data_IF_079216215238
#
_entry.id   IF_079216215238
#
_cell.length_a   1.000
_cell.length_b   1.000
_cell.length_c   1.000
_cell.angle_alpha   90.00
_cell.angle_beta   90.00
_cell.angle_gamma   90.00
#
_symmetry.space_group_name_H-M   'P 1'
#
loop_
_entity.id
_entity.type
_entity.pdbx_description
1 polymer ?
#
# COMPACT_ATOMS: atom_id res chain seq x y z
N UNK A 1 24.38 -6.99 -3.02
CA UNK A 1 22.53 -6.79 -3.63
C UNK A 1 22.50 -7.71 -1.63
N UNK A 2 21.42 -6.30 -1.56
CA UNK A 2 20.41 -6.81 0.11
C UNK A 2 19.39 -7.61 -0.16
N UNK A 3 19.05 -7.67 -1.18
CA UNK A 3 17.49 -8.75 -1.42
C UNK A 3 18.01 -9.94 -1.62
N UNK A 4 17.69 -10.95 -0.88
CA UNK A 4 17.80 -12.12 -1.11
C UNK A 4 16.12 -13.10 -0.83
N UNK A 5 16.74 -14.58 -1.31
CA UNK A 5 15.79 -15.66 -1.44
C UNK A 5 14.26 -15.35 -2.55
N UNK A 6 14.70 -14.96 -3.51
CA UNK A 6 13.65 -14.79 -4.84
C UNK A 6 12.93 -13.27 -4.61
N UNK A 7 14.00 -12.24 -4.39
CA UNK A 7 13.35 -10.77 -4.07
C UNK A 7 12.34 -10.64 -2.58
N UNK A 8 12.50 -11.63 -1.77
CA UNK A 8 11.30 -11.64 -0.89
C UNK A 8 11.44 -10.85 0.29
N UNK A 9 13.02 -10.64 0.57
CA UNK A 9 13.36 -9.77 1.62
C UNK A 9 14.76 -8.98 0.96
N UNK A 10 14.77 -7.87 1.95
CA UNK A 10 15.97 -6.52 1.72
C UNK A 10 16.74 -6.43 3.20
N UNK A 11 17.91 -7.52 3.17
CA UNK A 11 18.65 -6.83 4.84
C UNK A 11 19.33 -5.58 4.35
N UNK A 12 18.86 -4.30 5.18
CA UNK A 12 19.76 -3.40 5.21
C UNK A 12 20.23 -3.62 6.41
N UNK A 13 22.08 -2.99 6.55
CA UNK A 13 22.77 -3.30 7.76
C UNK A 13 21.93 -1.89 8.71
N UNK A 14 22.13 -2.79 9.78
CA UNK A 14 22.48 -2.00 11.10
C UNK A 14 21.38 -2.42 12.48
N UNK A 15 20.66 -1.96 12.93
CA UNK A 15 20.28 -2.70 14.18
C UNK A 15 18.63 -3.05 13.82
N UNK A 16 18.23 -3.91 13.86
CA UNK A 16 16.92 -4.46 14.17
C UNK A 16 15.62 -3.46 14.60
N UNK A 17 14.68 -3.12 14.03
CA UNK A 17 13.35 -2.61 14.67
C UNK A 17 13.57 -3.30 15.80
N UNK A 18 12.06 -3.03 16.45
CA UNK A 18 11.17 -3.91 17.58
C UNK A 18 10.71 -4.98 17.12
N UNK A 19 10.61 -5.19 15.91
CA UNK A 19 9.77 -6.77 15.22
C UNK A 19 10.82 -7.60 14.97
N UNK A 20 11.80 -7.33 14.06
CA UNK A 20 12.79 -8.12 14.08
C UNK A 20 13.21 -7.92 13.16
N UNK A 21 14.50 -8.07 12.62
CA UNK A 21 15.05 -7.86 11.00
C UNK A 21 14.94 -8.32 10.16
N UNK A 22 14.14 -9.79 10.13
CA UNK A 22 13.27 -10.32 9.09
C UNK A 22 12.17 -9.46 8.99
N UNK A 23 11.47 -9.24 9.42
CA UNK A 23 9.91 -8.64 9.16
C UNK A 23 10.58 -6.99 8.70
N UNK A 24 11.21 -6.88 9.60
CA UNK A 24 12.18 -5.24 9.06
C UNK A 24 12.70 -5.46 7.24
N UNK A 25 13.32 -6.89 6.79
CA UNK A 25 13.97 -6.93 5.59
C UNK A 25 12.27 -7.46 4.35
N UNK A 26 11.35 -7.58 5.24
CA UNK A 26 9.98 -7.92 4.44
C UNK A 26 9.64 -6.42 4.39
N UNK A 27 9.56 -5.55 5.41
CA UNK A 27 9.13 -4.37 4.93
C UNK A 27 9.63 -3.56 3.80
N UNK A 28 11.21 -3.62 3.53
CA UNK A 28 11.95 -3.17 2.75
C UNK A 28 11.57 -3.31 0.99
N UNK A 29 10.88 -4.41 1.38
CA UNK A 29 10.28 -5.50 -0.29
C UNK A 29 9.17 -4.89 -0.39
N UNK A 30 7.84 -5.23 0.58
CA UNK A 30 6.72 -4.33 0.34
C UNK A 30 6.27 -3.15 0.02
N UNK A 31 6.99 -2.13 0.48
CA UNK A 31 7.68 -0.79 0.37
C UNK A 31 8.09 -0.15 -0.73
N UNK A 32 8.39 -1.10 -1.71
CA UNK A 32 9.31 -0.77 -2.41
C UNK A 32 8.42 -1.49 -4.13
N UNK A 33 7.81 -2.57 -3.83
CA UNK A 33 7.40 -3.52 -4.48
C UNK A 33 5.85 -2.33 -5.48
N UNK A 34 5.07 -1.71 -5.06
CA UNK A 34 4.10 -0.61 -5.32
C UNK A 34 4.84 0.11 -6.71
N UNK A 35 6.07 0.84 -6.04
CA UNK A 35 7.26 1.86 -7.11
C UNK A 35 7.45 0.52 -8.45
N UNK A 36 8.02 -0.41 -8.02
CA UNK A 36 8.38 -0.75 -9.47
C UNK A 36 7.29 -1.50 -10.27
N UNK A 37 5.72 -1.92 -9.70
CA UNK A 37 4.65 -2.22 -10.13
C UNK A 37 4.04 -1.03 -11.02
N UNK A 38 3.90 -0.09 -10.68
CA UNK A 38 3.65 1.35 -11.20
C UNK A 38 4.77 2.10 -12.04
N UNK A 39 6.09 1.83 -12.29
CA UNK A 39 6.82 1.93 -13.45
C UNK A 39 6.43 0.80 -14.55
N UNK A 40 6.19 -0.03 -14.31
CA UNK A 40 5.83 -1.82 -14.87
C UNK A 40 4.75 -1.33 -15.80
N UNK A 41 3.98 -0.68 -15.41
CA UNK A 41 2.47 -0.74 -15.69
C UNK A 41 2.82 0.56 -16.97
N UNK A 42 2.95 1.79 -16.67
CA UNK A 42 4.00 2.79 -17.36
C UNK A 42 4.79 2.22 -18.34
N UNK A 43 5.36 1.17 -18.62
CA UNK A 43 6.01 0.58 -19.64
C UNK A 43 5.20 0.64 -20.60
N UNK A 44 5.91 0.18 -22.29
CA UNK A 44 5.59 0.03 -23.12
C UNK A 44 5.23 -2.03 -23.13
N UNK A 45 4.40 -2.30 -23.56
CA UNK A 45 4.20 -3.98 -23.64
C UNK A 45 5.22 -4.84 -24.08
N UNK A 46 5.85 -5.20 -23.65
CA UNK A 46 7.30 -6.03 -23.20
C UNK A 46 8.12 -5.46 -22.73
N UNK A 47 8.02 -4.46 -22.27
CA UNK A 47 9.52 -3.90 -21.56
C UNK A 47 9.18 -3.70 -20.56
N UNK A 48 9.64 -4.80 -19.22
CA UNK A 48 9.68 -5.02 -18.26
C UNK A 48 10.93 -4.91 -17.77
N UNK A 49 12.04 -4.26 -18.73
CA UNK A 49 13.43 -4.12 -18.45
C UNK A 49 14.00 -2.74 -17.76
N UNK A 50 15.02 -2.48 -16.74
CA UNK A 50 15.29 -1.56 -16.02
C UNK A 50 16.90 -1.60 -16.45
N UNK A 51 17.47 -0.37 -16.75
CA UNK A 51 19.00 -0.21 -16.08
C UNK A 51 19.31 -0.12 -15.51
N UNK A 52 19.91 -1.11 -14.44
CA UNK A 52 20.66 -0.98 -13.35
C UNK A 52 21.78 0.08 -13.01
N UNK A 53 22.04 1.07 -11.77
CA UNK A 53 23.02 2.31 -11.69
C UNK A 53 24.44 1.55 -11.86
N UNK A 54 24.81 0.45 -12.37
CA UNK A 54 26.15 -0.23 -12.60
C UNK A 54 26.41 -0.65 -13.91
N UNK A 55 25.17 -0.22 -15.27
CA UNK A 55 24.84 -0.72 -16.12
C UNK A 55 24.89 -2.05 -16.57
N UNK A 56 23.98 -2.62 -15.67
CA UNK A 56 23.15 -4.50 -16.08
C UNK A 56 21.90 -3.96 -16.50
N UNK A 57 21.23 -5.18 -16.60
CA UNK A 57 19.45 -4.69 -16.35
C UNK A 57 18.67 -5.69 -15.60
N UNK A 58 18.05 -5.73 -15.23
CA UNK A 58 17.03 -5.94 -13.83
C UNK A 58 15.75 -6.17 -15.22
N UNK A 59 15.17 -7.56 -14.77
CA UNK A 59 13.67 -7.96 -15.21
C UNK A 59 12.78 -7.43 -14.47
N UNK A 60 12.06 -6.29 -13.96
CA UNK A 60 11.43 -5.92 -13.27
C UNK A 60 10.08 -7.26 -13.28
N UNK A 61 9.60 -7.32 -14.50
CA UNK A 61 8.67 -8.71 -14.53
C UNK A 61 9.07 -10.26 -13.65
N UNK A 62 10.21 -10.60 -13.81
CA UNK A 62 10.96 -11.71 -13.33
C UNK A 62 10.82 -11.23 -11.46
N UNK A 63 11.46 -10.16 -11.40
CA UNK A 63 11.47 -9.93 -10.04
C UNK A 63 10.37 -9.67 -9.07
N UNK A 64 9.28 -9.12 -10.18
CA UNK A 64 8.00 -8.98 -8.80
C UNK A 64 7.34 -10.86 -9.00
N UNK A 65 7.57 -11.29 -10.25
CA UNK A 65 6.57 -12.36 -9.99
C UNK A 65 7.56 -13.47 -9.27
N UNK A 66 8.26 -13.64 -8.96
CA UNK A 66 9.74 -14.41 -8.61
C UNK A 66 9.66 -14.28 -6.90
N UNK A 67 8.99 -12.67 -6.42
CA UNK A 67 8.88 -12.39 -4.85
C UNK A 67 7.38 -12.63 -4.44
N UNK A 68 6.49 -12.89 -5.57
CA UNK A 68 5.63 -13.38 -5.21
C UNK A 68 5.30 -14.74 -4.93
N UNK A 69 5.88 -15.70 -5.94
CA UNK A 69 5.67 -17.05 -5.53
C UNK A 69 6.87 -17.45 -4.47
N UNK A 70 7.67 -17.22 -4.42
CA UNK A 70 8.51 -17.54 -3.15
C UNK A 70 8.51 -16.87 -1.85
N UNK A 71 7.60 -15.61 -2.24
CA UNK A 71 7.25 -14.66 -0.47
C UNK A 71 5.75 -15.46 -0.10
N UNK A 72 4.87 -16.32 -1.07
CA UNK A 72 3.92 -16.71 -0.68
C UNK A 72 3.91 -18.90 -0.60
N UNK A 73 5.36 -18.92 -1.21
CA UNK A 73 5.53 -20.68 -0.27
C UNK A 73 6.18 -20.85 0.63
N UNK A 74 5.09 -21.37 1.57
CA UNK A 74 5.24 -21.99 3.09
C UNK A 74 6.77 -22.68 3.50
N UNK A 75 7.02 -23.60 1.85
CA UNK A 75 7.94 -24.49 2.14
C UNK A 75 9.47 -23.73 1.33
N UNK A 76 8.98 -22.69 0.93
CA UNK A 76 10.42 -21.96 0.47
C UNK A 76 11.53 -20.84 1.31
N UNK A 77 12.47 -20.54 1.80
CA UNK A 77 13.23 -20.10 2.74
C UNK A 77 12.74 -18.28 2.84
N UNK A 78 12.08 -17.71 1.81
CA UNK A 78 12.31 -16.52 1.78
C UNK A 78 10.31 -16.32 1.61
N UNK A 79 9.72 -17.95 2.19
CA UNK A 79 8.45 -17.59 2.84
C UNK A 79 8.21 -15.94 3.91
N UNK A 80 7.22 -15.29 3.50
CA UNK A 80 6.70 -14.26 3.99
C UNK A 80 6.43 -14.31 5.39
N UNK A 81 5.92 -16.15 5.45
CA UNK A 81 5.48 -16.47 7.06
C UNK A 81 3.85 -16.17 6.98
N UNK A 82 3.06 -17.35 8.22
CA UNK A 82 2.22 -17.39 8.82
C UNK A 82 1.67 -15.80 9.43
N UNK A 83 -0.02 -15.44 8.75
CA UNK A 83 -0.19 -14.30 9.74
C UNK A 83 -0.56 -14.52 11.17
N UNK A 84 -0.63 -13.81 12.14
CA UNK A 84 -1.53 -13.42 13.12
C UNK A 84 -1.86 -12.31 14.15
N UNK A 85 -2.55 -12.10 14.94
CA UNK A 85 -3.31 -10.86 15.31
C UNK A 85 -2.48 -10.07 15.62
N UNK A 86 -2.58 -8.30 15.21
CA UNK A 86 -1.64 -7.34 15.38
C UNK A 86 -0.31 -7.55 14.95
N UNK A 87 -0.20 -8.01 13.49
CA UNK A 87 1.02 -8.82 13.00
C UNK A 87 1.37 -7.59 12.19
N UNK A 88 2.35 -6.95 11.89
CA UNK A 88 3.23 -6.32 11.14
C UNK A 88 3.03 -6.46 9.48
N UNK A 89 3.15 -7.73 9.31
CA UNK A 89 2.93 -8.29 8.27
C UNK A 89 1.33 -7.77 7.62
N UNK A 90 0.04 -7.49 8.23
CA UNK A 90 -1.14 -7.38 7.47
C UNK A 90 -1.07 -6.08 7.42
N UNK A 91 -0.34 -5.44 8.07
CA UNK A 91 0.27 -3.73 7.33
C UNK A 91 0.84 -4.08 6.02
N UNK A 92 1.81 -4.84 5.86
CA UNK A 92 3.03 -4.55 4.61
C UNK A 92 2.15 -5.45 3.53
N UNK A 93 0.63 -6.26 3.92
CA UNK A 93 -0.15 -7.33 2.90
C UNK A 93 -1.11 -5.89 1.65
N UNK A 94 -0.94 -5.03 2.48
CA UNK A 94 -1.86 -4.00 1.58
C UNK A 94 -0.89 -3.52 0.52
N UNK A 95 0.52 -3.23 0.52
CA UNK A 95 1.08 -2.79 0.04
C UNK A 95 1.60 -3.98 -1.43
N UNK A 96 1.59 -5.18 -0.93
CA UNK A 96 1.95 -6.27 -1.86
C UNK A 96 0.58 -6.62 -2.79
N UNK A 97 -0.28 -6.52 -1.76
CA UNK A 97 -1.46 -6.77 -3.03
C UNK A 97 -1.50 -5.10 -3.66
N UNK A 98 -1.32 -4.06 -3.30
CA UNK A 98 -1.53 -3.09 -4.27
C UNK A 98 -0.46 -2.92 -5.66
N UNK A 99 0.89 -3.86 -4.99
CA UNK A 99 1.57 -3.81 -6.11
C UNK A 99 1.34 -4.82 -7.30
N UNK A 100 0.38 -6.32 -6.68
CA UNK A 100 -0.18 -7.15 -7.83
C UNK A 100 -1.07 -7.01 -8.31
N UNK A 101 -2.21 -5.48 -7.95
CA UNK A 101 -3.41 -5.13 -8.97
C UNK A 101 -2.85 -4.18 -9.40
N UNK A 102 -1.58 -3.32 -9.37
CA UNK A 102 -1.15 -2.44 -10.36
C UNK A 102 -0.13 -2.92 -11.24
N UNK A 103 0.36 -4.36 -10.99
CA UNK A 103 0.67 -4.88 -12.60
C UNK A 103 0.31 -6.46 -12.80
N UNK A 104 -1.22 -6.45 -12.61
CA UNK A 104 -1.94 -7.65 -12.96
C UNK A 104 -1.72 -8.24 -14.48
N UNK A 105 -1.70 -7.16 -15.45
CA UNK A 105 -2.19 -7.39 -16.70
C UNK A 105 -0.86 -8.13 -17.51
N UNK A 106 0.67 -8.25 -16.42
CA UNK A 106 2.03 -8.24 -16.93
C UNK A 106 2.59 -9.04 -15.49
N UNK A 107 2.31 -9.41 -14.89
CA UNK A 107 2.40 -10.56 -13.79
C UNK A 107 1.02 -11.41 -13.30
N UNK A 108 -0.18 -10.94 -12.62
CA UNK A 108 -1.14 -11.76 -12.93
C UNK A 108 -1.78 -12.66 -13.72
N UNK A 109 -2.00 -12.11 -14.50
CA UNK A 109 -2.88 -12.95 -15.60
C UNK A 109 -1.98 -13.88 -16.28
N UNK A 110 -0.90 -13.35 -16.14
CA UNK A 110 0.36 -14.30 -16.61
C UNK A 110 0.56 -15.80 -15.86
N UNK A 111 -0.31 -15.80 -14.94
CA UNK A 111 0.49 -16.92 -13.33
C UNK A 111 -0.37 -17.99 -13.95
N UNK A 112 -0.18 -19.24 -13.44
CA UNK A 112 -1.21 -20.46 -13.77
C UNK A 112 -2.20 -20.41 -12.68
N UNK A 113 -3.14 -21.07 -12.54
CA UNK A 113 -4.28 -20.88 -11.78
C UNK A 113 -3.66 -21.32 -10.53
N UNK A 114 -2.96 -22.53 -10.63
CA UNK A 114 -2.23 -23.11 -9.44
C UNK A 114 -0.83 -21.51 -8.32
N UNK A 115 -0.57 -21.15 -9.13
CA UNK A 115 -0.20 -19.75 -8.73
C UNK A 115 -0.92 -18.44 -8.04
N UNK A 116 -2.10 -18.28 -9.13
CA UNK A 116 -2.89 -17.60 -8.49
C UNK A 116 -3.40 -17.90 -7.06
N UNK A 117 -3.79 -19.18 -7.16
CA UNK A 117 -4.42 -20.05 -5.90
C UNK A 117 -3.03 -19.74 -4.81
N UNK A 118 -2.04 -19.94 -4.91
CA UNK A 118 -1.19 -19.90 -3.91
C UNK A 118 -1.35 -18.45 -3.45
N UNK A 119 -1.02 -17.47 -4.27
CA UNK A 119 -0.98 -16.11 -3.76
C UNK A 119 -2.22 -15.47 -2.89
N UNK A 120 -3.42 -16.00 -3.64
CA UNK A 120 -4.70 -15.35 -2.78
C UNK A 120 -4.44 -16.26 -2.02
N UNK A 121 -3.79 -17.53 -1.34
CA UNK A 121 -4.14 -18.12 -0.24
C UNK A 121 -3.42 -17.52 0.99
N UNK A 122 -2.32 -16.84 0.66
CA UNK A 122 -1.57 -16.29 1.29
C UNK A 122 -2.03 -14.85 1.81
N UNK A 123 -2.96 -14.36 1.43
CA UNK A 123 -3.18 -13.01 1.02
C UNK A 123 -4.78 -13.22 1.72
N UNK A 124 -5.38 -14.39 1.55
CA UNK A 124 -6.91 -14.29 2.36
C UNK A 124 -6.96 -14.69 4.12
N UNK A 125 -4.88 -14.85 4.31
CA UNK A 125 -4.70 -14.60 6.04
C UNK A 125 -5.35 -13.86 6.77
N UNK A 126 -5.25 -12.43 5.94
CA UNK A 126 -5.72 -11.28 6.72
C UNK A 126 -7.84 -11.40 7.46
N UNK A 127 -8.07 -11.97 6.75
CA UNK A 127 -9.64 -12.51 6.55
C UNK A 127 -9.73 -12.74 8.29
N UNK A 128 -10.25 -11.93 9.30
CA UNK A 128 -10.77 -12.75 10.52
C UNK A 128 -9.67 -12.22 11.42
N UNK A 129 -8.41 -11.70 11.06
CA UNK A 129 -7.57 -11.82 12.14
C UNK A 129 -7.35 -10.10 12.49
N UNK A 130 -7.25 -9.93 14.00
CA UNK A 130 -7.31 -8.72 14.68
C UNK A 130 -6.32 -7.41 14.39
N UNK A 131 -7.17 -6.40 14.09
CA UNK A 131 -6.08 -4.91 13.93
C UNK A 131 -6.23 -4.08 15.05
N UNK A 132 -4.89 -3.11 14.88
CA UNK A 132 -5.04 -2.42 16.05
C UNK A 132 -6.35 -1.45 15.72
N UNK A 133 -7.11 -0.80 16.32
CA UNK A 133 -7.96 -0.19 15.90
C UNK A 133 -8.17 1.55 16.20
N UNK A 134 -7.36 1.50 14.48
CA UNK A 134 -7.32 2.93 13.90
C UNK A 134 -6.93 2.75 12.45
N UNK A 135 -6.04 3.59 11.78
CA UNK A 135 -5.63 3.15 10.14
C UNK A 135 -5.96 1.94 10.02
N UNK A 136 -5.57 0.54 10.79
CA UNK A 136 -4.78 -0.80 10.51
C UNK A 136 -6.15 -1.28 9.91
N UNK A 137 -7.26 -1.00 9.98
CA UNK A 137 -8.18 -1.44 9.59
C UNK A 137 -8.53 -1.14 8.04
N UNK A 138 -7.80 -0.47 7.45
CA UNK A 138 -7.43 0.06 5.82
C UNK A 138 -6.50 -1.01 5.35
N UNK A 139 -5.80 -1.83 5.82
CA UNK A 139 -4.54 -2.86 5.40
C UNK A 139 -5.46 -4.31 4.78
N UNK A 140 -6.54 -4.46 6.20
CA UNK A 140 -7.16 -5.87 5.21
C UNK A 140 -8.31 -5.42 4.47
N UNK A 141 -8.60 -4.46 4.67
CA UNK A 141 -10.07 -3.75 3.49
C UNK A 141 -9.10 -3.45 2.37
N UNK A 142 -7.67 -3.45 2.29
CA UNK A 142 -7.46 -2.65 0.91
C UNK A 142 -6.45 -4.30 0.49
N UNK A 143 -6.38 -5.31 1.08
CA UNK A 143 -5.74 -6.50 0.28
C UNK A 143 -7.71 -7.16 -0.15
N UNK A 144 -8.72 -7.01 0.61
CA UNK A 144 -9.86 -7.83 0.19
C UNK A 144 -10.49 -7.11 -1.17
N UNK A 145 -10.20 -5.91 -1.27
CA UNK A 145 -10.73 -4.72 -2.29
C UNK A 145 -9.63 -5.62 -3.55
N UNK A 146 -8.45 -5.78 -3.59
CA UNK A 146 -8.00 -5.94 -4.20
C UNK A 146 -7.86 -7.80 -5.19
N UNK A 147 -8.41 -8.73 -3.59
CA UNK A 147 -8.61 -10.09 -4.55
C UNK A 147 -9.87 -10.39 -4.66
N UNK A 148 -10.56 -9.48 -4.55
CA UNK A 148 -12.03 -9.11 -5.13
C UNK A 148 -12.25 -8.46 -6.70
N UNK A 149 -11.56 -7.69 -7.04
CA UNK A 149 -10.94 -6.99 -8.14
C UNK A 149 -10.11 -8.14 -9.30
N UNK A 150 -9.45 -9.03 -8.59
CA UNK A 150 -8.15 -9.69 -9.50
C UNK A 150 -8.77 -11.16 -10.12
N UNK A 151 -9.67 -11.77 -8.72
CA UNK A 151 -9.72 -13.25 -8.99
C UNK A 151 -11.26 -12.97 -8.76
N UNK A 152 -12.30 -12.08 -8.73
CA UNK A 152 -13.69 -12.09 -8.22
C UNK A 152 -14.24 -12.83 -6.78
N UNK A 153 -12.91 -13.22 -5.77
CA UNK A 153 -13.09 -14.02 -4.18
C UNK A 153 -12.83 -12.87 -3.38
N UNK A 154 -13.48 -13.67 -1.99
CA UNK A 154 -13.56 -12.59 -0.92
C UNK A 154 -14.67 -11.49 -0.58
N UNK A 155 -14.96 -11.41 0.80
CA UNK A 155 -15.98 -10.41 0.62
C UNK A 155 -15.29 -9.13 1.40
N UNK A 156 -15.77 -7.92 1.12
CA UNK A 156 -14.91 -6.40 1.40
C UNK A 156 -16.05 -6.34 2.96
N UNK A 157 -14.69 -5.95 4.04
CA UNK A 157 -16.08 -5.48 4.97
C UNK A 157 -16.52 -4.30 5.30
N UNK A 158 -17.89 -4.26 5.24
CA UNK A 158 -18.62 -3.16 5.56
C UNK A 158 -18.14 -2.49 6.72
N UNK A 159 -18.15 -3.91 7.99
CA UNK A 159 -17.96 -3.08 9.35
C UNK A 159 -16.50 -2.51 9.08
N UNK A 160 -15.41 -3.11 9.19
CA UNK A 160 -13.69 -1.89 9.03
C UNK A 160 -14.24 -0.77 8.33
N UNK A 161 -14.84 -1.03 7.33
CA UNK A 161 -14.67 0.38 6.61
C UNK A 161 -15.84 1.47 6.98
N UNK A 162 -16.60 1.06 7.62
CA UNK A 162 -17.82 1.81 8.69
C UNK A 162 -17.12 2.14 9.56
N UNK A 163 -16.27 1.46 10.15
CA UNK A 163 -14.98 2.02 11.69
C UNK A 163 -14.13 3.13 11.05
N UNK A 164 -13.46 3.00 10.00
CA UNK A 164 -12.77 4.14 9.34
C UNK A 164 -13.61 5.30 9.06
N UNK A 165 -14.70 5.21 8.55
CA UNK A 165 -15.65 6.70 8.56
C UNK A 165 -15.69 7.06 10.10
N UNK A 166 -15.79 5.73 11.18
CA UNK A 166 -16.57 6.66 12.65
C UNK A 166 -14.92 7.27 12.77
N UNK A 167 -14.09 7.41 12.15
CA UNK A 167 -12.75 8.62 12.88
C UNK A 167 -12.78 9.37 12.27
N UNK A 168 -13.46 9.75 10.79
CA UNK A 168 -14.02 11.27 10.45
C UNK A 168 -14.38 11.98 11.44
N UNK A 169 -13.49 13.17 11.15
CA UNK A 169 -14.09 14.35 12.33
C UNK A 169 -14.29 15.57 11.19
N UNK A 170 -14.60 15.59 10.29
CA UNK A 170 -15.27 16.73 9.29
C UNK A 170 -13.82 17.39 8.48
N UNK A 171 -13.81 18.13 7.84
CA UNK A 171 -12.55 18.73 6.94
C UNK A 171 -11.92 17.94 6.19
N UNK A 172 -12.13 16.51 5.76
CA UNK A 172 -11.30 15.75 5.36
C UNK A 172 -10.43 15.26 6.77
N UNK A 173 -10.40 15.24 7.59
CA UNK A 173 -9.46 14.80 8.87
C UNK A 173 -10.26 13.88 9.17
N UNK A 174 -9.20 12.90 9.90
CA UNK A 174 -9.37 11.40 10.39
C UNK A 174 -8.59 11.61 12.15
N UNK A 175 -8.87 10.95 12.88
CA UNK A 175 -8.48 10.66 14.30
C UNK A 175 -8.03 9.06 13.71
N UNK A 176 -6.88 9.14 14.54
CA UNK A 176 -6.29 8.01 14.22
C UNK A 176 -6.26 6.78 15.38
N UNK A 177 -7.92 6.22 15.70
CA UNK A 177 -7.99 5.34 16.57
C UNK A 177 -9.07 6.53 17.67
N UNK A 178 -9.73 5.88 19.04
CA UNK A 178 -10.41 6.34 19.49
C UNK A 178 -10.08 7.42 20.40
N UNK A 179 -8.36 7.30 20.41
CA UNK A 179 -7.63 8.29 21.26
C UNK A 179 -6.39 8.90 20.33
N UNK A 180 -6.93 8.34 19.23
CA UNK A 180 -5.27 9.26 17.89
C UNK A 180 -5.73 10.84 18.12
N UNK A 181 -3.92 11.13 17.87
CA UNK A 181 -3.88 12.26 17.49
C UNK A 181 -4.11 12.69 15.74
N UNK A 182 -3.66 13.73 15.99
CA UNK A 182 -4.44 14.72 14.25
C UNK A 182 -2.59 14.75 14.24
N UNK A 183 -2.44 14.44 13.23
CA UNK A 183 -1.01 14.80 12.18
C UNK A 183 -0.63 14.17 11.20
N UNK A 184 0.23 14.20 10.10
CA UNK A 184 0.93 13.96 8.90
C UNK A 184 0.13 12.50 8.49
N UNK A 185 0.82 11.62 9.46
CA UNK A 185 0.48 10.36 9.23
C UNK A 185 -1.05 10.24 8.88
N UNK A 186 -1.72 10.48 9.44
CA UNK A 186 -3.27 10.53 9.39
C UNK A 186 -3.46 11.39 7.75
N UNK A 187 -3.02 12.21 7.71
CA UNK A 187 -3.19 12.52 6.10
C UNK A 187 -2.53 11.88 5.13
N UNK A 188 -1.47 10.50 5.11
CA UNK A 188 -0.94 10.15 4.29
C UNK A 188 -1.66 7.90 4.74
N UNK A 189 -1.93 7.87 5.58
CA UNK A 189 -2.05 6.71 6.55
C UNK A 189 -3.82 6.42 5.85
N UNK A 190 -4.30 7.21 6.04
CA UNK A 190 -5.92 7.24 5.02
C UNK A 190 -6.34 7.64 3.82
N UNK A 191 -5.46 8.47 3.80
CA UNK A 191 -5.95 9.44 2.36
C UNK A 191 -5.10 8.31 1.02
N UNK A 192 -4.15 8.13 1.38
CA UNK A 192 -3.20 6.82 0.57
C UNK A 192 -4.27 5.61 0.54
N UNK A 193 -4.73 4.90 1.73
CA UNK A 193 -5.71 3.93 1.08
C UNK A 193 -6.82 4.01 0.53
N UNK A 194 -7.25 5.21 0.81
CA UNK A 194 -9.15 5.90 0.53
C UNK A 194 -8.58 6.29 -1.06
N UNK A 195 -7.69 6.51 -0.84
CA UNK A 195 -7.48 6.77 -2.55
C UNK A 195 -7.23 5.65 -3.76
N UNK A 196 -6.89 4.63 -3.18
CA UNK A 196 -6.48 3.42 -4.19
C UNK A 196 -8.03 2.50 -4.01
N UNK A 197 -8.84 2.58 -2.61
CA UNK A 197 -10.03 1.85 -2.69
C UNK A 197 -10.54 2.20 -4.11
N UNK A 198 -10.61 3.68 -4.13
CA UNK A 198 -11.56 4.32 -5.05
C UNK A 198 -10.86 3.58 -6.22
N UNK A 199 -9.75 3.65 -6.82
CA UNK A 199 -8.68 3.37 -7.69
C UNK A 199 -8.91 2.21 -8.44
N UNK A 200 -9.17 1.30 -7.38
CA UNK A 200 -9.89 -0.14 -7.30
C UNK A 200 -11.33 -0.54 -7.61
N UNK A 201 -11.79 0.01 -7.00
CA UNK A 201 -13.21 -0.07 -6.98
C UNK A 201 -14.08 1.22 -7.03
N UNK A 202 -14.36 1.96 -8.18
CA UNK A 202 -14.49 3.15 -8.17
C UNK A 202 -16.37 3.85 -7.75
N UNK A 203 -17.21 2.39 -7.93
CA UNK A 203 -18.37 2.99 -7.66
C UNK A 203 -18.34 2.19 -5.87
N UNK A 204 -17.46 2.09 -4.89
CA UNK A 204 -17.80 1.35 -3.39
C UNK A 204 -18.33 2.68 -2.87
N UNK A 205 -17.85 3.59 -2.84
CA UNK A 205 -18.57 4.49 -2.07
C UNK A 205 -17.89 6.16 -2.48
N UNK A 206 -17.94 6.46 -3.80
CA UNK A 206 -17.38 7.57 -4.47
C UNK A 206 -17.65 8.65 -3.75
N UNK A 207 -19.12 8.73 -3.11
CA UNK A 207 -19.50 10.39 -2.38
C UNK A 207 -18.92 10.44 -1.04
N UNK A 208 -18.63 9.26 -0.62
CA UNK A 208 -17.61 9.67 0.74
C UNK A 208 -16.19 9.87 0.72
N UNK A 209 -15.89 9.07 -0.28
CA UNK A 209 -14.37 8.94 -0.34
C UNK A 209 -13.84 10.56 -1.34
N UNK A 210 -14.48 10.80 -2.36
CA UNK A 210 -13.97 11.59 -3.04
C UNK A 210 -14.16 13.15 -2.34
N UNK A 211 -15.25 13.47 -1.35
CA UNK A 211 -15.65 14.44 -1.30
C UNK A 211 -15.06 14.58 -0.09
N UNK A 212 -14.31 13.66 0.72
CA UNK A 212 -13.15 13.63 2.46
C UNK A 212 -12.14 14.03 1.74
N UNK A 213 -11.58 13.59 0.51
CA UNK A 213 -10.34 13.95 0.10
C UNK A 213 -10.19 15.12 -0.42
N UNK A 214 -11.49 16.13 -1.42
CA UNK A 214 -11.30 17.26 -1.88
C UNK A 214 -11.57 18.21 -0.61
N UNK A 215 -12.00 17.83 0.38
CA UNK A 215 -12.72 18.69 1.72
C UNK A 215 -11.28 18.88 2.23
N UNK A 216 -10.14 17.84 2.37
CA UNK A 216 -8.74 17.77 3.22
C UNK A 216 -7.56 18.88 2.68
N UNK A 217 -7.95 18.44 1.32
CA UNK A 217 -6.96 19.69 0.71
C UNK A 217 -7.08 20.93 0.75
N UNK A 218 -8.35 21.59 1.12
CA UNK A 218 -8.59 23.26 1.07
C UNK A 218 -8.15 23.54 1.94
N UNK A 219 -7.46 22.92 3.08
CA UNK A 219 -7.41 23.61 4.23
C UNK A 219 -5.47 22.91 4.45
N UNK A 220 -5.51 21.40 4.55
CA UNK A 220 -4.18 21.23 4.35
C UNK A 220 -2.91 21.35 3.46
N UNK A 221 -3.68 21.81 2.03
CA UNK A 221 -2.38 22.92 1.36
C UNK A 221 -1.70 23.91 1.98
N UNK A 222 -2.12 24.64 2.77
CA UNK A 222 -1.55 25.57 3.87
C UNK A 222 -0.49 25.42 4.66
N UNK A 223 -0.69 24.44 5.14
CA UNK A 223 0.92 23.41 5.93
C UNK A 223 1.90 23.10 4.77
N UNK A 224 2.26 23.84 3.30
CA UNK A 224 2.71 23.74 2.99
C UNK A 224 3.37 25.21 1.90
N UNK A 225 4.70 25.73 2.08
CA UNK A 225 5.15 26.91 1.20
C UNK A 225 6.18 26.58 0.49
N UNK A 226 6.78 27.57 -0.27
CA UNK A 226 8.04 27.88 -0.76
C UNK A 226 9.17 27.22 -0.48
N UNK A 227 9.09 27.80 1.26
CA UNK A 227 10.18 27.26 2.31
C UNK A 227 10.54 26.42 2.81
N UNK A 228 9.02 25.27 2.53
CA UNK A 228 8.77 23.84 3.75
C UNK A 228 7.69 23.69 3.95
N UNK A 229 7.58 22.69 5.45
CA UNK A 229 6.45 22.43 6.03
C UNK A 229 6.69 22.62 7.23
N UNK A 230 5.92 22.71 8.47
CA UNK A 230 5.90 22.50 9.40
C UNK A 230 6.25 21.63 9.75
N UNK A 231 6.69 21.58 11.43
CA UNK A 231 7.31 19.76 11.75
C UNK A 231 6.34 19.22 13.03
N UNK A 232 5.67 18.96 12.39
CA UNK A 232 4.76 18.15 13.45
C UNK A 232 4.11 16.35 13.15
N UNK A 233 3.95 15.93 14.19
CA UNK A 233 3.53 14.33 13.90
C UNK A 233 4.51 13.22 13.96
N UNK A 234 4.05 12.12 13.76
CA UNK A 234 5.20 11.06 14.31
C UNK A 234 5.41 10.74 12.76
N UNK A 235 6.44 9.87 12.82
CA UNK A 235 7.10 9.16 11.88
C UNK A 235 8.20 9.98 10.74
N UNK A 236 9.61 10.01 10.45
CA UNK A 236 9.83 10.70 9.61
C UNK A 236 9.62 10.96 7.85
N UNK A 237 9.67 9.21 7.63
CA UNK A 237 9.29 9.09 6.53
C UNK A 237 8.16 10.01 5.61
N UNK A 238 7.03 10.10 6.53
CA UNK A 238 5.58 10.25 6.05
C UNK A 238 5.81 12.01 5.82
N UNK A 239 6.55 12.78 6.16
CA UNK A 239 7.47 13.83 5.58
C UNK A 239 7.10 14.25 4.65
N UNK A 240 7.92 13.13 4.07
CA UNK A 240 8.26 12.86 2.25
C UNK A 240 7.19 12.49 1.83
N UNK A 241 5.86 12.28 2.24
CA UNK A 241 4.80 11.94 1.60
C UNK A 241 3.14 13.16 1.49
N UNK A 242 3.64 14.29 1.97
CA UNK A 242 3.09 15.01 2.67
C UNK A 242 1.83 15.73 1.60
N UNK A 243 3.17 15.56 -0.09
CA UNK A 243 2.44 15.97 -0.82
C UNK A 243 1.17 14.70 -1.65
N UNK A 244 0.69 13.68 -1.34
CA UNK A 244 0.29 12.45 -1.87
C UNK A 244 -0.95 12.89 -1.43
N UNK A 245 -2.37 13.26 -0.41
CA UNK A 245 -3.39 13.85 -0.67
C UNK A 245 -3.44 14.82 -1.70
N UNK A 246 -2.57 15.65 -2.17
CA UNK A 246 -2.81 16.58 -3.04
C UNK A 246 -2.83 15.98 -4.50
N UNK A 247 -2.21 15.32 -5.26
CA UNK A 247 -2.08 14.96 -5.80
C UNK A 247 -2.88 13.49 -6.10
N UNK A 248 -3.57 13.17 -5.14
CA UNK A 248 -4.40 11.98 -5.11
C UNK A 248 -5.77 13.35 -5.68
N UNK A 249 -5.94 13.97 -5.28
CA UNK A 249 -6.86 14.68 -5.42
C UNK A 249 -6.92 15.45 -6.78
N UNK A 250 -5.92 16.01 -7.53
CA UNK A 250 -5.16 16.69 -8.49
C UNK A 250 -5.91 15.22 -9.96
N UNK A 251 -5.49 14.01 -9.33
CA UNK A 251 -5.99 12.90 -10.33
C UNK A 251 -7.39 12.85 -10.79
N UNK A 252 -8.43 13.21 -9.48
CA UNK A 252 -9.30 13.23 -9.69
C UNK A 252 -10.36 14.61 -10.45
N UNK A 253 -9.72 15.55 -9.86
CA UNK A 253 -9.75 17.04 -10.63
C UNK A 253 -9.35 17.32 -11.88
N UNK A 254 -9.85 17.38 -13.38
CA UNK A 254 -9.32 18.10 -14.63
C UNK A 254 -9.01 19.48 -14.40
N UNK A 255 -9.13 20.13 -13.19
CA UNK A 255 -8.74 21.84 -12.58
C UNK A 255 -7.24 21.81 -11.62
N UNK A 256 -6.93 22.62 -12.02
CA UNK A 256 -5.45 22.69 -11.43
C UNK A 256 -5.86 23.09 -10.12
N UNK A 257 -5.36 21.96 -9.06
CA UNK A 257 -5.24 22.67 -7.29
C UNK A 257 -4.46 23.94 -7.57
N UNK A 258 -4.88 25.43 -7.12
CA UNK A 258 -3.63 26.08 -6.88
C UNK A 258 -3.27 25.83 -5.66
N UNK A 259 -2.01 25.87 -5.53
CA UNK A 259 -1.37 26.22 -4.18
C UNK A 259 -1.22 27.53 -3.74
N UNK A 260 -1.37 28.21 -2.89
CA UNK A 260 -1.31 29.31 -2.46
C UNK A 260 0.15 30.18 -2.48
#
# INVERSE_FOLDING_TARGET
HYAVWGHTHAYYPGRPSQQNARTDALEGVSRVLPTLAVWLRNQPAGEGRMDDLKGGTLNITAIITEAFLAGTDPTHPGYWGKLHDYDQRICESADLALALWLCRETVWERLTSAQQQQITCWFNQVNGLQTVDNNWHLFPLTVQFVMRALNGSGDVSDEKYERIKEFHVGGGWFRDGAHGNYDYYNAWGFHYSLYWLDQINPEYDPQFIRSCMAEFVTTYRYLMTPQGIPFFGRSACYRLAVSAPLLAVASHSKDALHIG
#
